data_IF_907936515825
#
_entry.id   IF_907936515825
#
_cell.length_a   1.000
_cell.length_b   1.000
_cell.length_c   1.000
_cell.angle_alpha   90.00
_cell.angle_beta   90.00
_cell.angle_gamma   90.00
#
_symmetry.space_group_name_H-M   'P 1'
#
loop_
_entity.id
_entity.type
_entity.pdbx_description
1 polymer ?
#
# COMPACT_ATOMS: atom_id res chain seq x y z
N UNK A 1 7.81 -85.77 -21.04
CA UNK A 1 6.04 -86.10 -21.52
C UNK A 1 5.65 -85.18 -20.24
N UNK A 2 4.33 -84.57 -19.85
CA UNK A 2 3.50 -84.28 -21.00
C UNK A 2 2.68 -83.11 -20.83
N UNK A 3 2.67 -82.16 -21.10
CA UNK A 3 1.17 -81.07 -21.16
C UNK A 3 -0.24 -81.63 -20.25
N UNK A 4 -0.73 -80.33 -19.51
CA UNK A 4 -2.24 -80.40 -19.25
C UNK A 4 -2.55 -79.29 -18.95
N UNK A 5 -2.54 -77.98 -19.23
CA UNK A 5 -3.69 -77.44 -20.04
C UNK A 5 -4.68 -76.64 -18.94
N UNK A 6 -4.91 -75.32 -18.45
CA UNK A 6 -5.71 -74.49 -18.63
C UNK A 6 -6.71 -74.28 -18.65
N UNK A 7 -8.00 -74.77 -18.18
CA UNK A 7 -9.27 -73.99 -18.47
C UNK A 7 -9.26 -72.46 -17.57
N UNK A 8 -9.55 -71.65 -18.41
CA UNK A 8 -9.43 -70.30 -18.03
C UNK A 8 -11.63 -70.01 -17.94
N UNK A 9 -11.68 -69.98 -17.00
CA UNK A 9 -13.07 -68.69 -16.64
C UNK A 9 -13.07 -67.58 -15.89
N UNK A 10 -12.24 -66.36 -16.19
CA UNK A 10 -12.34 -65.45 -15.03
C UNK A 10 -14.12 -64.58 -15.07
N UNK A 11 -14.68 -64.17 -14.19
CA UNK A 11 -15.84 -63.29 -13.66
C UNK A 11 -15.50 -61.94 -13.79
N UNK A 12 -16.91 -61.47 -14.55
CA UNK A 12 -16.91 -59.82 -15.43
C UNK A 12 -17.14 -59.53 -13.68
N UNK A 13 -16.15 -58.50 -13.25
CA UNK A 13 -16.47 -57.86 -12.29
C UNK A 13 -17.15 -56.87 -12.28
N UNK A 14 -18.21 -56.58 -12.07
CA UNK A 14 -19.21 -55.32 -11.92
C UNK A 14 -18.91 -54.38 -11.54
N UNK A 15 -18.54 -52.71 -11.51
CA UNK A 15 -17.68 -51.83 -10.90
C UNK A 15 -18.47 -51.33 -9.19
N UNK A 16 -17.67 -51.85 -7.98
CA UNK A 16 -18.45 -51.50 -7.11
C UNK A 16 -19.25 -49.89 -6.81
N UNK A 17 -19.96 -49.86 -5.46
CA UNK A 17 -21.04 -49.51 -5.22
C UNK A 17 -20.66 -47.96 -4.59
N UNK A 18 -18.87 -48.44 -4.28
CA UNK A 18 -18.42 -47.38 -3.91
C UNK A 18 -17.97 -46.02 -4.69
N UNK A 19 -17.67 -46.35 -6.27
CA UNK A 19 -17.49 -45.47 -7.14
C UNK A 19 -18.57 -44.31 -7.84
N UNK A 20 -19.16 -44.97 -7.46
CA UNK A 20 -21.09 -44.30 -7.96
C UNK A 20 -21.38 -43.44 -6.75
N UNK A 21 -21.05 -43.62 -5.44
CA UNK A 21 -21.01 -42.39 -4.83
C UNK A 21 -20.28 -41.22 -4.54
N UNK A 22 -18.82 -41.25 -5.35
CA UNK A 22 -17.93 -40.59 -4.97
C UNK A 22 -18.16 -39.28 -6.69
N UNK A 23 -18.01 -39.87 -7.76
CA UNK A 23 -19.22 -40.19 -8.87
C UNK A 23 -20.56 -38.63 -8.45
N UNK A 24 -21.45 -39.06 -7.82
CA UNK A 24 -22.30 -38.48 -7.49
C UNK A 24 -22.15 -37.06 -6.28
N UNK A 25 -20.81 -37.10 -5.52
CA UNK A 25 -20.49 -36.31 -4.75
C UNK A 25 -19.73 -35.04 -5.64
N UNK A 26 -18.96 -35.29 -6.71
CA UNK A 26 -18.00 -34.75 -7.95
C UNK A 26 -18.95 -33.76 -8.47
N UNK A 27 -20.45 -34.95 -8.81
CA UNK A 27 -21.26 -34.10 -9.70
C UNK A 27 -21.94 -32.63 -9.15
N UNK A 28 -22.32 -33.32 -7.34
CA UNK A 28 -22.93 -32.38 -6.67
C UNK A 28 -22.34 -31.10 -6.64
N UNK A 29 -21.21 -31.17 -6.09
CA UNK A 29 -19.92 -30.25 -5.72
C UNK A 29 -19.52 -29.16 -7.19
N UNK A 30 -19.94 -30.00 -8.42
CA UNK A 30 -19.45 -28.94 -9.54
C UNK A 30 -20.77 -28.30 -10.01
N UNK A 31 -22.17 -28.86 -9.26
CA UNK A 31 -22.96 -27.93 -9.54
C UNK A 31 -23.44 -27.61 -8.54
N UNK A 32 -23.19 -27.36 -7.32
CA UNK A 32 -22.79 -26.41 -6.01
C UNK A 32 -22.29 -24.72 -7.19
N UNK A 33 -21.03 -25.20 -7.30
CA UNK A 33 -20.06 -24.10 -8.04
C UNK A 33 -20.99 -23.48 -8.89
N UNK A 34 -21.04 -24.08 -10.13
CA UNK A 34 -22.04 -23.12 -11.06
C UNK A 34 -23.07 -22.79 -10.47
N UNK A 35 -24.04 -22.52 -9.61
CA UNK A 35 -25.22 -21.99 -8.90
C UNK A 35 -24.31 -21.11 -8.12
N UNK A 36 -23.18 -21.40 -7.54
CA UNK A 36 -22.71 -20.60 -6.72
C UNK A 36 -22.18 -18.79 -7.68
N UNK A 37 -21.70 -19.73 -8.73
CA UNK A 37 -20.88 -18.42 -9.93
C UNK A 37 -21.53 -17.68 -10.86
N UNK A 38 -23.15 -18.66 -10.99
CA UNK A 38 -24.15 -18.24 -11.63
C UNK A 38 -24.94 -16.85 -10.89
N UNK A 39 -24.96 -17.22 -9.13
CA UNK A 39 -25.74 -16.40 -8.50
C UNK A 39 -24.87 -15.07 -8.58
N UNK A 40 -23.40 -15.04 -8.02
CA UNK A 40 -22.47 -14.14 -8.27
C UNK A 40 -22.24 -13.07 -9.49
N UNK A 41 -22.82 -14.04 -10.39
CA UNK A 41 -22.94 -13.33 -12.05
C UNK A 41 -24.09 -12.36 -12.29
N UNK A 42 -25.60 -13.26 -11.77
CA UNK A 42 -26.62 -12.37 -11.34
C UNK A 42 -26.88 -11.14 -10.28
N UNK A 43 -25.75 -11.54 -9.58
CA UNK A 43 -25.49 -9.88 -8.73
C UNK A 43 -24.66 -8.78 -9.10
N UNK A 44 -24.09 -9.23 -10.59
CA UNK A 44 -23.47 -8.31 -11.23
C UNK A 44 -24.44 -7.56 -12.74
N UNK A 45 -25.62 -7.51 -12.70
CA UNK A 45 -26.15 -6.32 -14.01
C UNK A 45 -27.05 -5.19 -12.75
N UNK A 46 -26.10 -4.61 -11.98
CA UNK A 46 -25.84 -3.29 -11.40
C UNK A 46 -24.77 -2.43 -12.19
N UNK A 47 -23.95 -2.44 -12.90
CA UNK A 47 -22.87 -1.98 -13.21
C UNK A 47 -22.64 -2.03 -14.67
N UNK A 48 -23.64 -1.18 -15.54
CA UNK A 48 -23.36 -0.70 -16.97
C UNK A 48 -23.10 0.85 -17.01
N UNK A 49 -21.95 1.13 -17.08
CA UNK A 49 -21.29 2.29 -17.01
C UNK A 49 -21.90 2.92 -18.18
N UNK A 50 -23.45 3.69 -17.51
CA UNK A 50 -24.03 4.54 -18.39
C UNK A 50 -24.38 5.68 -18.16
N UNK A 51 -23.48 7.19 -18.79
CA UNK A 51 -24.09 8.04 -18.55
C UNK A 51 -23.01 9.17 -17.72
N UNK A 52 -22.06 9.51 -18.19
CA UNK A 52 -21.19 11.26 -17.90
C UNK A 52 -22.27 12.06 -17.29
N UNK A 53 -22.55 11.73 -16.18
CA UNK A 53 -23.46 12.93 -15.43
C UNK A 53 -22.52 13.66 -14.46
N UNK A 54 -22.03 14.65 -14.43
CA UNK A 54 -21.27 15.35 -12.88
C UNK A 54 -21.48 14.85 -11.73
N UNK A 55 -20.56 14.31 -10.72
CA UNK A 55 -20.79 13.92 -10.11
C UNK A 55 -21.73 15.05 -9.02
N UNK A 56 -22.43 14.78 -7.86
CA UNK A 56 -23.01 15.65 -6.95
C UNK A 56 -21.96 16.34 -6.43
N UNK A 57 -20.63 15.97 -6.36
CA UNK A 57 -19.54 16.37 -5.96
C UNK A 57 -18.62 17.33 -6.48
N UNK A 58 -19.16 17.86 -7.86
CA UNK A 58 -18.36 18.45 -8.93
C UNK A 58 -19.49 19.68 -8.68
N UNK A 59 -20.80 19.49 -8.48
CA UNK A 59 -21.90 21.02 -8.57
C UNK A 59 -21.46 21.42 -7.01
N UNK A 60 -20.96 20.05 -5.78
CA UNK A 60 -20.92 21.41 -4.49
C UNK A 60 -19.84 22.07 -4.57
N UNK A 61 -18.37 21.57 -5.48
CA UNK A 61 -17.27 21.93 -5.53
C UNK A 61 -17.34 23.42 -5.89
N UNK A 62 -18.30 23.63 -7.10
CA UNK A 62 -18.77 24.95 -7.85
C UNK A 62 -19.65 25.97 -6.67
N UNK A 63 -19.99 25.18 -5.51
CA UNK A 63 -20.90 26.09 -5.10
C UNK A 63 -19.79 26.52 -3.45
N UNK A 64 -18.64 25.70 -3.58
CA UNK A 64 -18.02 25.81 -2.18
C UNK A 64 -16.37 26.07 -2.98
N UNK A 65 -16.19 27.73 -3.30
CA UNK A 65 -15.04 28.27 -3.84
C UNK A 65 -13.50 27.14 -3.72
N UNK A 66 -13.18 26.64 -4.65
CA UNK A 66 -11.79 25.89 -4.37
C UNK A 66 -10.50 26.82 -3.48
N UNK A 67 -10.46 26.10 -2.28
CA UNK A 67 -10.02 26.41 -1.68
C UNK A 67 -8.51 26.58 -2.46
N UNK A 68 -7.41 28.08 -2.02
CA UNK A 68 -6.62 28.49 -2.63
C UNK A 68 -5.19 27.73 -2.65
N UNK A 69 -5.18 27.21 -1.22
CA UNK A 69 -4.16 25.69 -0.99
C UNK A 69 -4.34 24.61 -0.32
N UNK A 70 -3.71 23.77 -0.12
CA UNK A 70 -3.40 22.64 0.25
C UNK A 70 -2.77 22.18 1.33
N UNK A 71 -3.18 21.23 1.91
CA UNK A 71 -1.74 21.02 3.66
C UNK A 71 -0.94 19.75 2.40
N UNK A 72 0.49 20.16 2.69
CA UNK A 72 1.17 18.85 2.20
C UNK A 72 2.06 18.20 3.29
N UNK A 73 2.23 17.19 3.48
CA UNK A 73 3.13 16.24 4.49
C UNK A 73 3.71 15.39 4.25
N UNK A 74 5.11 15.63 4.29
CA UNK A 74 6.03 14.20 3.92
C UNK A 74 6.46 13.78 5.01
N UNK A 75 6.23 12.26 4.43
CA UNK A 75 6.29 10.84 5.72
C UNK A 75 7.32 10.17 5.59
N UNK A 76 8.39 10.26 6.24
CA UNK A 76 9.26 9.15 6.05
C UNK A 76 9.23 8.03 7.13
N UNK A 77 9.56 6.76 6.21
CA UNK A 77 10.04 6.00 6.80
C UNK A 77 11.13 5.41 7.03
N UNK A 78 11.38 4.83 8.80
CA UNK A 78 13.15 4.77 8.85
C UNK A 78 13.05 3.54 9.87
N UNK A 79 14.27 2.67 9.74
CA UNK A 79 14.38 1.72 10.42
C UNK A 79 16.16 1.93 11.40
N UNK A 80 17.18 1.04 10.99
CA UNK A 80 18.15 1.36 11.62
C UNK A 80 19.44 1.75 10.47
N UNK A 81 18.97 2.53 9.65
CA UNK A 81 20.20 2.78 8.39
C UNK A 81 19.82 4.39 8.34
N UNK A 82 20.83 4.92 9.44
CA UNK A 82 21.25 6.22 9.44
C UNK A 82 21.87 7.16 8.48
N UNK A 83 22.87 6.09 7.74
CA UNK A 83 23.61 6.99 6.63
C UNK A 83 22.55 7.18 5.14
N UNK A 84 21.46 5.84 4.95
CA UNK A 84 20.28 6.28 4.43
C UNK A 84 19.51 7.42 4.62
N UNK A 85 18.84 7.45 5.59
CA UNK A 85 18.63 8.24 6.21
C UNK A 85 18.60 9.58 5.93
N UNK A 86 20.16 9.87 6.53
CA UNK A 86 21.01 11.11 5.95
C UNK A 86 20.71 11.50 4.67
N UNK A 87 20.67 10.98 4.12
CA UNK A 87 20.93 10.92 1.83
C UNK A 87 19.31 11.26 1.69
N UNK A 88 18.25 10.63 2.41
CA UNK A 88 16.58 11.00 2.06
C UNK A 88 16.85 12.28 2.96
N UNK A 89 16.76 12.47 4.06
CA UNK A 89 16.04 14.04 4.66
C UNK A 89 16.96 14.86 3.50
N UNK A 90 18.19 14.71 3.93
CA UNK A 90 19.31 15.88 2.84
C UNK A 90 18.67 16.36 0.73
N UNK A 91 18.27 15.09 0.64
CA UNK A 91 17.64 15.66 -0.38
C UNK A 91 16.34 15.67 -0.69
N UNK A 92 15.24 15.67 0.47
CA UNK A 92 14.27 16.39 1.06
C UNK A 92 14.55 17.47 1.19
N UNK A 93 15.13 17.90 1.81
CA UNK A 93 15.61 19.55 2.19
C UNK A 93 15.79 20.01 1.35
N UNK A 94 16.85 19.48 0.31
CA UNK A 94 17.08 20.33 -0.76
C UNK A 94 16.08 20.74 -1.84
N UNK A 95 15.14 20.38 -2.12
CA UNK A 95 13.97 20.60 -3.09
C UNK A 95 13.29 21.51 -2.79
N UNK A 96 12.99 22.38 -3.95
CA UNK A 96 11.95 23.37 -4.22
C UNK A 96 10.53 23.34 -3.78
N UNK A 97 10.39 23.52 -2.46
CA UNK A 97 9.07 23.77 -1.98
C UNK A 97 8.02 25.14 -2.93
N UNK A 98 9.04 25.82 -3.59
CA UNK A 98 8.40 27.40 -4.06
C UNK A 98 7.64 28.59 -2.71
N UNK A 99 8.06 27.84 -1.41
CA UNK A 99 7.70 28.83 -0.60
C UNK A 99 6.49 28.43 -0.08
N UNK A 100 5.60 27.08 -0.54
CA UNK A 100 5.05 26.61 0.33
C UNK A 100 5.64 26.16 1.74
N UNK A 101 4.39 26.05 2.52
CA UNK A 101 4.64 25.54 3.79
C UNK A 101 4.46 23.73 3.98
N UNK A 102 5.46 23.22 4.09
CA UNK A 102 5.43 21.38 3.98
C UNK A 102 6.00 21.09 5.53
N UNK A 103 5.33 20.06 6.04
CA UNK A 103 5.26 19.64 7.28
C UNK A 103 5.81 18.32 6.95
N UNK A 104 7.08 17.67 7.85
CA UNK A 104 7.97 16.69 7.78
C UNK A 104 7.74 16.05 9.00
N UNK A 105 6.99 14.44 8.99
CA UNK A 105 7.05 13.59 9.95
C UNK A 105 7.84 12.47 9.39
N UNK A 106 8.71 12.34 10.60
CA UNK A 106 9.83 10.45 10.60
C UNK A 106 9.71 9.73 11.14
N UNK A 107 8.63 8.82 11.02
CA UNK A 107 8.36 7.37 11.83
C UNK A 107 9.71 6.50 11.49
N UNK A 108 10.29 6.29 13.10
CA UNK A 108 11.31 5.58 13.50
C UNK A 108 11.04 4.29 14.25
N UNK A 109 10.87 3.11 13.38
CA UNK A 109 10.77 1.86 13.91
C UNK A 109 11.91 1.39 14.53
N UNK A 110 10.86 0.34 16.08
CA UNK A 110 11.78 0.48 16.91
C UNK A 110 12.27 -1.42 16.23
N UNK A 111 13.92 -1.51 16.98
CA UNK A 111 14.56 -2.27 16.58
C UNK A 111 13.36 -3.89 16.72
N UNK A 112 13.55 -5.35 16.43
CA UNK A 112 13.04 -6.47 17.22
C UNK A 112 13.34 -6.93 18.17
N UNK A 113 12.38 -7.38 19.33
CA UNK A 113 12.44 -8.01 20.47
C UNK A 113 13.37 -9.01 20.54
N UNK A 114 14.63 -8.33 20.99
CA UNK A 114 15.64 -9.16 21.60
C UNK A 114 16.11 -10.13 22.65
N UNK A 115 16.35 -11.11 23.28
CA UNK A 115 16.13 -11.60 24.63
C UNK A 115 17.03 -11.33 25.19
N UNK A 116 16.93 -10.48 26.32
CA UNK A 116 17.85 -9.56 27.10
C UNK A 116 18.62 -9.99 28.05
N UNK A 117 18.17 -11.81 28.19
CA UNK A 117 19.26 -12.90 29.29
C UNK A 117 20.06 -13.68 28.00
N UNK A 118 19.85 -13.62 27.37
CA UNK A 118 20.99 -14.20 26.49
C UNK A 118 21.89 -13.49 25.09
N UNK A 119 21.28 -12.08 24.68
CA UNK A 119 21.72 -11.16 23.62
C UNK A 119 21.99 -9.96 24.28
N UNK A 120 23.00 -9.89 25.80
CA UNK A 120 22.81 -8.49 26.26
C UNK A 120 23.76 -7.40 25.20
N UNK A 121 24.94 -8.09 24.87
CA UNK A 121 25.72 -7.22 23.82
C UNK A 121 24.76 -6.63 22.37
N UNK A 122 24.27 -7.33 22.12
CA UNK A 122 23.29 -7.38 21.03
C UNK A 122 22.10 -5.75 21.31
N UNK A 123 21.49 -6.47 22.28
CA UNK A 123 20.23 -5.23 23.23
C UNK A 123 21.39 -4.36 23.34
N UNK A 124 22.27 -3.80 23.87
CA UNK A 124 22.96 -2.68 24.07
C UNK A 124 23.56 -1.94 22.95
N UNK A 125 24.35 -2.77 22.37
CA UNK A 125 24.59 -1.96 20.62
C UNK A 125 23.22 -1.63 19.86
N UNK A 126 21.80 -2.30 20.09
CA UNK A 126 20.77 -1.84 18.91
C UNK A 126 20.11 -0.57 19.94
N UNK A 127 20.30 -0.77 21.20
CA UNK A 127 19.72 0.98 21.76
C UNK A 127 20.58 1.75 21.65
N UNK A 128 21.90 1.66 21.48
CA UNK A 128 23.12 2.67 20.71
C UNK A 128 23.06 3.40 19.37
N UNK A 129 22.38 2.53 18.73
CA UNK A 129 22.34 2.89 17.01
C UNK A 129 20.74 3.45 17.35
N UNK A 130 19.53 3.26 17.92
CA UNK A 130 18.22 3.74 17.64
C UNK A 130 18.99 4.84 18.66
N UNK A 131 19.67 5.43 19.59
CA UNK A 131 19.83 6.67 20.18
C UNK A 131 20.59 7.81 18.97
N UNK A 132 21.40 6.83 18.26
CA UNK A 132 22.14 8.23 17.18
C UNK A 132 21.18 8.04 16.49
N UNK A 133 20.27 7.56 15.67
CA UNK A 133 19.43 8.07 14.70
C UNK A 133 18.32 9.09 15.17
N UNK A 134 18.14 8.72 16.85
CA UNK A 134 17.01 10.05 17.54
C UNK A 134 17.51 11.05 17.58
N UNK A 135 18.88 10.90 18.16
CA UNK A 135 19.90 12.13 18.03
C UNK A 135 20.06 12.69 16.65
N UNK A 136 20.37 12.21 15.46
CA UNK A 136 20.80 12.95 14.30
C UNK A 136 19.26 13.07 13.86
N UNK A 137 17.97 13.06 13.90
CA UNK A 137 16.75 13.52 13.63
C UNK A 137 16.46 14.76 14.21
N UNK A 138 16.97 14.55 15.76
CA UNK A 138 16.20 15.67 16.42
C UNK A 138 17.04 16.83 16.29
N UNK A 139 18.39 16.81 15.54
CA UNK A 139 19.45 17.91 15.42
C UNK A 139 19.30 18.38 14.11
N UNK A 140 18.24 17.48 13.00
CA UNK A 140 18.34 18.07 11.91
C UNK A 140 17.40 19.37 11.63
N UNK A 141 17.70 20.31 10.62
CA UNK A 141 17.05 21.32 10.68
C UNK A 141 16.20 21.36 9.28
N UNK A 142 15.16 21.76 9.69
CA UNK A 142 13.83 21.22 9.12
C UNK A 142 13.15 22.68 8.82
N UNK A 143 13.35 23.59 7.15
CA UNK A 143 13.08 25.13 7.10
C UNK A 143 12.01 25.31 6.49
N UNK A 144 10.95 24.05 5.95
CA UNK A 144 9.72 24.40 4.99
C UNK A 144 8.34 24.24 5.91
N UNK A 145 8.83 23.71 6.88
CA UNK A 145 7.60 23.77 8.03
C UNK A 145 7.69 22.91 9.33
N UNK A 146 6.85 22.45 9.78
CA UNK A 146 6.77 21.79 11.09
C UNK A 146 8.00 20.41 11.21
N UNK A 147 8.18 19.93 12.03
CA UNK A 147 9.06 18.84 11.66
C UNK A 147 8.61 17.36 12.93
N UNK A 148 8.07 16.71 13.05
CA UNK A 148 7.69 15.64 13.72
C UNK A 148 8.29 14.02 14.20
N UNK A 149 8.92 14.21 15.15
CA UNK A 149 9.42 12.35 15.36
C UNK A 149 8.49 11.82 15.89
N UNK A 150 8.16 10.68 14.98
CA UNK A 150 7.39 9.37 16.50
C UNK A 150 8.27 7.93 16.00
N UNK A 151 9.00 8.01 17.23
CA UNK A 151 9.40 7.13 17.61
C UNK A 151 8.14 5.91 18.17
N UNK A 152 8.71 4.41 17.79
CA UNK A 152 7.96 3.48 18.07
C UNK A 152 8.47 2.62 19.46
N UNK A 153 7.43 2.48 20.31
CA UNK A 153 8.11 1.51 21.59
C UNK A 153 8.31 -0.13 21.52
N UNK A 154 7.82 -0.48 19.91
CA UNK A 154 7.87 -1.50 19.66
C UNK A 154 7.84 -1.96 17.99
N UNK A 155 8.72 -2.95 17.43
CA UNK A 155 9.17 -3.48 16.12
C UNK A 155 7.46 -3.65 15.59
N UNK A 156 7.04 -2.92 14.54
CA UNK A 156 5.32 -3.26 13.90
C UNK A 156 6.17 -3.47 12.48
N UNK A 157 7.22 -3.23 12.24
CA UNK A 157 7.73 -3.68 10.40
C UNK A 157 7.04 -3.01 9.08
N UNK A 158 7.66 -3.09 8.51
CA UNK A 158 7.67 -2.08 7.00
C UNK A 158 6.20 -2.07 7.12
N UNK A 159 5.26 -3.37 6.74
CA UNK A 159 3.74 -2.99 6.16
C UNK A 159 3.15 -2.22 7.05
N UNK A 160 3.04 -2.37 7.92
CA UNK A 160 2.51 -1.90 9.25
C UNK A 160 2.86 0.02 9.58
N UNK A 161 4.43 -0.17 8.98
CA UNK A 161 4.49 1.43 9.46
C UNK A 161 3.70 2.38 7.75
N UNK A 162 3.23 1.61 6.85
CA UNK A 162 2.78 2.16 5.55
C UNK A 162 1.65 2.06 5.85
N UNK A 163 0.58 1.18 6.40
CA UNK A 163 -0.95 0.92 7.05
C UNK A 163 -0.65 2.20 7.88
N UNK A 164 0.11 2.57 9.31
CA UNK A 164 -0.17 3.82 9.92
C UNK A 164 0.26 5.22 9.54
N UNK A 165 0.85 5.00 9.07
CA UNK A 165 1.66 6.29 8.37
C UNK A 165 1.23 7.76 8.06
N UNK A 166 -0.63 7.63 7.79
CA UNK A 166 -1.34 8.25 7.17
C UNK A 166 -2.87 8.05 7.55
N UNK A 167 -3.50 9.34 7.93
CA UNK A 167 -4.58 8.93 8.09
C UNK A 167 -5.48 10.68 7.76
N UNK A 168 -5.99 10.74 6.89
CA UNK A 168 -6.40 12.22 6.32
C UNK A 168 -7.13 12.27 6.94
N UNK A 169 -7.29 13.93 7.42
CA UNK A 169 -8.51 14.58 8.47
C UNK A 169 -9.49 15.41 7.56
N UNK A 170 -9.18 15.50 5.91
CA UNK A 170 -9.57 16.89 5.51
C UNK A 170 -9.50 16.02 3.95
N UNK A 171 -9.95 16.45 2.68
CA UNK A 171 -10.03 16.45 1.59
C UNK A 171 -9.03 17.38 0.49
N UNK A 172 -8.50 18.20 1.81
CA UNK A 172 -7.10 18.91 1.22
C UNK A 172 -6.00 18.87 1.96
N UNK A 173 -5.36 17.73 2.38
CA UNK A 173 -4.96 17.17 2.90
C UNK A 173 -4.16 16.04 2.14
N UNK A 174 -2.86 16.70 2.28
CA UNK A 174 -2.00 15.44 1.15
C UNK A 174 -0.81 14.67 1.42
N UNK A 175 -0.13 13.73 1.75
CA UNK A 175 0.87 12.92 1.87
C UNK A 175 1.91 12.39 1.12
N UNK A 176 3.18 12.84 1.12
CA UNK A 176 4.40 12.14 0.05
C UNK A 176 4.84 11.40 1.74
N UNK A 177 4.93 9.79 1.35
CA UNK A 177 5.07 8.85 1.83
C UNK A 177 6.30 8.44 0.79
N UNK A 178 7.78 8.46 1.73
CA UNK A 178 9.47 7.33 1.39
C UNK A 178 9.73 7.12 2.43
N UNK A 179 10.67 5.89 2.17
CA UNK A 179 11.50 5.34 2.67
C UNK A 179 12.67 5.93 2.74
N UNK A 180 13.35 5.71 3.96
CA UNK A 180 14.60 6.02 3.79
C UNK A 180 16.15 5.76 3.30
N UNK A 181 15.93 4.98 2.26
CA UNK A 181 16.85 4.53 1.24
C UNK A 181 15.98 5.57 -0.11
N UNK A 182 15.21 5.86 0.01
CA UNK A 182 15.33 6.89 -1.72
C UNK A 182 15.90 8.33 -1.54
N UNK A 183 16.01 9.05 -2.62
CA UNK A 183 16.51 10.56 -2.58
C UNK A 183 15.79 10.60 -3.64
N UNK A 184 15.04 11.99 -3.72
CA UNK A 184 14.41 12.65 -4.47
C UNK A 184 15.07 13.59 -5.26
N UNK A 185 14.43 14.05 -6.33
CA UNK A 185 14.88 14.95 -7.56
C UNK A 185 14.74 16.68 -7.09
N UNK A 186 15.19 17.23 -6.47
CA UNK A 186 14.85 18.63 -6.04
C UNK A 186 13.28 19.70 -6.51
N UNK A 187 13.36 19.03 -8.01
CA UNK A 187 11.94 19.42 -8.19
C UNK A 187 10.46 18.68 -8.04
N UNK A 188 11.04 17.17 -7.09
CA UNK A 188 9.99 16.44 -6.61
C UNK A 188 8.61 17.11 -6.37
N UNK A 189 8.96 18.40 -5.51
CA UNK A 189 6.97 18.66 -5.18
C UNK A 189 6.90 19.98 -5.63
N UNK A 190 7.41 20.47 -6.96
CA UNK A 190 7.05 20.85 -7.90
C UNK A 190 5.84 19.87 -9.10
N UNK A 191 6.23 18.76 -9.19
CA UNK A 191 5.71 17.92 -10.16
C UNK A 191 4.26 17.81 -9.25
N UNK A 192 4.28 17.19 -8.08
CA UNK A 192 3.18 16.83 -7.02
C UNK A 192 2.42 17.78 -7.13
N UNK A 193 2.40 19.22 -7.02
CA UNK A 193 1.75 20.14 -6.93
C UNK A 193 1.07 20.11 -8.07
N UNK A 194 1.66 20.46 -9.13
CA UNK A 194 0.76 20.57 -10.44
C UNK A 194 0.01 19.07 -10.67
N UNK A 195 0.72 18.44 -10.30
CA UNK A 195 -0.28 17.23 -10.40
C UNK A 195 -1.65 17.23 -9.94
N UNK A 196 -1.51 17.47 -8.28
CA UNK A 196 -2.69 17.55 -7.20
C UNK A 196 -3.71 18.52 -8.12
N UNK A 197 -2.86 19.71 -8.28
CA UNK A 197 -3.63 21.18 -8.99
C UNK A 197 -4.61 20.57 -10.44
N UNK A 198 -3.81 19.79 -11.21
CA UNK A 198 -4.70 19.62 -12.38
C UNK A 198 -5.03 18.04 -12.34
N UNK A 199 -5.33 17.59 -11.65
CA UNK A 199 -6.10 15.85 -11.90
C UNK A 199 -7.25 16.27 -10.47
N UNK A 200 -6.98 16.81 -9.45
CA UNK A 200 -7.52 17.10 -8.29
C UNK A 200 -8.45 17.98 -8.27
N UNK A 201 -8.19 19.43 -8.48
CA UNK A 201 -8.61 21.11 -8.23
C UNK A 201 -9.23 21.10 -9.27
N UNK A 202 -8.41 20.98 -10.74
CA UNK A 202 -9.47 21.43 -11.93
C UNK A 202 -10.36 20.47 -12.40
N UNK A 203 -11.88 21.07 -12.47
CA UNK A 203 -12.81 20.37 -12.16
C UNK A 203 -12.99 19.59 -14.38
N UNK A 204 -12.17 20.16 -14.92
CA UNK A 204 -12.21 19.51 -16.30
C UNK A 204 -11.35 18.17 -16.69
N UNK A 205 -10.19 18.13 -15.57
CA UNK A 205 -9.49 17.13 -15.42
C UNK A 205 -9.73 16.32 -14.30
N UNK A 206 -10.57 16.60 -13.37
CA UNK A 206 -10.79 15.72 -12.50
C UNK A 206 -11.40 14.21 -12.57
N UNK A 207 -11.08 13.32 -11.81
CA UNK A 207 -11.58 11.73 -12.36
C UNK A 207 -11.39 11.23 -10.57
N UNK A 208 -12.69 10.46 -10.11
CA UNK A 208 -12.51 9.86 -8.76
C UNK A 208 -11.63 8.58 -9.14
N UNK A 209 -11.75 8.36 -9.47
CA UNK A 209 -10.25 6.75 -9.92
C UNK A 209 -9.33 7.23 -9.76
N UNK A 210 -8.69 8.10 -9.45
CA UNK A 210 -6.78 8.73 -9.14
C UNK A 210 -7.15 8.78 -7.02
N UNK A 211 -6.23 7.60 -7.32
CA UNK A 211 -6.28 7.46 -5.58
C UNK A 211 -4.78 7.36 -4.86
N UNK A 212 -3.67 7.89 -6.12
CA UNK A 212 -2.02 8.52 -5.79
C UNK A 212 -1.58 8.47 -7.07
N UNK A 213 -0.15 8.89 -7.04
CA UNK A 213 0.82 8.92 -7.87
C UNK A 213 2.16 8.27 -7.11
N UNK A 214 2.75 7.61 -8.36
CA UNK A 214 4.38 7.46 -7.58
C UNK A 214 5.23 8.18 -8.62
N UNK A 215 6.49 8.53 -7.71
CA UNK A 215 7.65 8.98 -8.26
C UNK A 215 8.85 7.88 -8.93
N UNK A 216 8.52 6.53 -8.59
CA UNK A 216 9.03 5.54 -9.26
C UNK A 216 8.86 5.12 -10.32
N UNK A 217 9.52 4.93 -11.35
CA UNK A 217 9.55 4.33 -12.36
C UNK A 217 8.58 2.43 -12.22
N UNK A 218 7.45 2.42 -12.84
CA UNK A 218 7.29 0.98 -12.60
C UNK A 218 8.00 -0.23 -13.14
N UNK A 219 9.23 -0.67 -12.56
CA UNK A 219 9.97 -1.61 -12.80
C UNK A 219 9.15 -3.27 -13.17
N UNK A 220 9.32 -2.99 -14.42
CA UNK A 220 8.69 -4.34 -14.76
C UNK A 220 9.22 -5.70 -13.88
N UNK A 221 8.83 -6.22 -12.69
CA UNK A 221 9.40 -7.17 -11.54
C UNK A 221 8.00 -7.93 -11.26
N UNK A 222 7.58 -9.17 -12.11
CA UNK A 222 7.28 -10.39 -11.57
C UNK A 222 7.87 -11.05 -10.54
N UNK A 223 7.46 -10.84 -9.36
CA UNK A 223 7.42 -11.51 -7.95
C UNK A 223 9.14 -11.64 -7.89
N UNK A 224 9.91 -10.60 -6.96
CA UNK A 224 10.29 -10.61 -5.55
C UNK A 224 10.88 -9.40 -4.69
N UNK A 225 10.41 -9.22 -4.04
CA UNK A 225 10.46 -8.23 -2.45
C UNK A 225 10.90 -7.19 -3.17
N UNK A 226 9.89 -6.27 -3.11
CA UNK A 226 9.87 -4.99 -3.94
C UNK A 226 10.24 -3.89 -2.39
N UNK A 227 10.77 -2.45 -2.58
CA UNK A 227 9.93 -1.35 -2.33
C UNK A 227 9.69 -0.30 -2.84
N UNK A 228 8.08 -0.17 -2.89
CA UNK A 228 7.31 0.66 -3.58
C UNK A 228 6.75 1.80 -2.95
N UNK A 229 7.34 3.22 -3.66
CA UNK A 229 6.96 4.26 -3.75
C UNK A 229 5.39 4.75 -3.61
N UNK A 230 4.92 4.82 -3.07
CA UNK A 230 3.77 5.57 -3.18
C UNK A 230 3.38 6.78 -2.56
N UNK A 231 2.98 7.65 -3.14
CA UNK A 231 2.03 9.06 -2.74
C UNK A 231 0.57 8.54 -2.83
N UNK A 232 0.29 8.40 -1.67
CA UNK A 232 -1.04 8.00 -1.53
C UNK A 232 -2.00 8.83 -1.18
N UNK A 233 -2.80 9.41 -2.77
CA UNK A 233 -3.80 10.17 -2.54
C UNK A 233 -4.83 9.83 -1.33
N UNK A 234 -5.88 10.63 -1.28
CA UNK A 234 -7.47 10.46 -0.59
C UNK A 234 -7.85 9.42 -1.83
N UNK A 235 -8.16 8.16 -0.93
CA UNK A 235 -9.03 7.08 -1.43
C UNK A 235 -10.25 7.18 -1.21
N UNK A 236 -11.21 8.20 -2.09
CA UNK A 236 -12.62 8.04 -1.39
C UNK A 236 -13.43 6.93 -1.59
N UNK A 237 -13.44 6.15 0.33
CA UNK A 237 -14.45 5.04 0.14
C UNK A 237 -15.71 6.05 -0.41
N UNK A 238 -16.45 5.25 -1.50
CA UNK A 238 -17.85 5.76 -2.23
C UNK A 238 -18.83 4.85 -0.98
N UNK A 239 -19.32 5.97 0.13
CA UNK A 239 -20.43 5.23 0.76
C UNK A 239 -21.50 4.74 -0.03
N UNK A 240 -21.87 3.71 0.03
CA UNK A 240 -23.46 3.50 -0.72
C UNK A 240 -24.38 4.09 -0.41
N UNK A 241 -24.87 4.84 -1.32
CA UNK A 241 -26.24 5.67 -1.03
C UNK A 241 -27.39 4.64 -0.88
#
# INVERSE_FOLDING_TARGET
MERSSMGNSSPRVAPTQRRRRSLRLFLLGSLAVLLLYSYCRSLLPLFSPASSSPTPLALLRDAAGVPASFSFTVKVLAFDRIESLRRCLRSLSAADYGGDRVDLHIFVDHFRGLDPWNESDLVDQKLREAHRILEFVDGFDWRHGEKLLHYRTGNVGLQAQWLEAWWPRSDDEFAFVVEDDLEVSPLYYKFLKELIAKYYYDPSNFSPSIYGASLQRPSRFFFSDEPLLTMVMNVKESNPA
#
